data_IF_809894383979
#
_entry.id   IF_809894383979
#
_cell.length_a   1.000
_cell.length_b   1.000
_cell.length_c   1.000
_cell.angle_alpha   90.00
_cell.angle_beta   90.00
_cell.angle_gamma   90.00
#
_symmetry.space_group_name_H-M   'P 1'
#
loop_
_entity.id
_entity.type
_entity.pdbx_description
1 polymer ?
#
# COMPACT_ATOMS: atom_id res chain seq x y z
N UNK A 1 21.98 46.06 -12.42
CA UNK A 1 21.72 44.90 -11.49
C UNK A 1 22.07 43.79 -12.02
N UNK A 2 23.05 43.21 -11.36
CA UNK A 2 23.49 41.07 -12.39
C UNK A 2 22.07 40.28 -11.82
N UNK A 3 21.52 39.96 -12.48
CA UNK A 3 20.64 38.92 -12.47
C UNK A 3 21.51 37.71 -11.87
N UNK A 4 20.92 37.23 -10.79
CA UNK A 4 21.97 36.05 -9.87
C UNK A 4 20.86 34.85 -9.88
N UNK A 5 21.63 33.74 -9.95
CA UNK A 5 20.72 32.55 -10.80
C UNK A 5 20.09 32.20 -9.24
N UNK A 6 18.97 31.49 -9.27
CA UNK A 6 18.10 30.97 -7.89
C UNK A 6 19.33 29.81 -7.60
N UNK A 7 19.82 29.66 -6.14
CA UNK A 7 20.40 28.49 -5.89
C UNK A 7 19.59 27.57 -5.39
N UNK A 8 19.96 26.15 -5.24
CA UNK A 8 19.04 24.35 -5.19
C UNK A 8 18.76 25.23 -3.43
N UNK A 9 19.40 25.46 -2.74
CA UNK A 9 19.05 25.78 -1.20
C UNK A 9 17.97 26.33 -1.10
N UNK A 10 17.69 27.88 -1.92
CA UNK A 10 16.87 28.87 -1.94
C UNK A 10 15.43 28.14 -2.51
N UNK A 11 15.26 27.25 -3.33
CA UNK A 11 14.86 26.34 -3.91
C UNK A 11 13.90 25.34 -3.15
N UNK A 12 14.62 24.95 -2.62
CA UNK A 12 14.85 23.99 -1.33
C UNK A 12 13.52 24.54 -0.43
N UNK A 13 14.54 25.59 0.42
CA UNK A 13 13.64 26.48 1.40
C UNK A 13 12.51 26.75 1.29
N UNK A 14 11.65 27.54 0.17
CA UNK A 14 10.70 27.57 -0.40
C UNK A 14 9.64 26.38 -0.42
N UNK A 15 10.50 24.96 -1.19
CA UNK A 15 9.62 23.78 -1.23
C UNK A 15 9.11 23.22 0.25
N UNK A 16 10.10 23.64 1.47
CA UNK A 16 9.79 23.13 2.86
C UNK A 16 9.25 24.37 3.26
N UNK A 17 9.36 25.31 3.40
CA UNK A 17 7.98 26.34 3.72
C UNK A 17 6.43 26.30 3.26
N UNK A 18 6.72 25.33 2.24
CA UNK A 18 5.15 25.37 1.55
C UNK A 18 4.64 23.82 1.79
N UNK A 19 5.43 23.04 2.52
CA UNK A 19 5.17 21.63 2.44
C UNK A 19 4.55 21.64 3.43
N UNK A 20 3.28 20.67 4.28
CA UNK A 20 2.51 20.65 5.07
C UNK A 20 3.08 19.73 6.11
N UNK A 21 3.85 19.06 5.83
CA UNK A 21 4.64 17.81 6.45
C UNK A 21 6.11 18.42 7.33
N UNK A 22 6.34 19.25 6.91
CA UNK A 22 7.61 20.15 7.70
C UNK A 22 7.10 20.52 9.14
N UNK A 23 8.21 20.74 10.28
CA UNK A 23 7.58 21.17 11.17
C UNK A 23 7.78 22.48 11.41
N UNK A 24 7.94 23.22 10.28
CA UNK A 24 7.84 25.05 9.86
C UNK A 24 6.68 25.24 10.13
N UNK A 25 6.37 26.03 11.35
CA UNK A 25 5.09 26.92 11.29
C UNK A 25 4.87 27.68 10.60
N UNK A 26 5.37 28.07 9.70
CA UNK A 26 5.27 29.28 8.40
C UNK A 26 4.37 29.88 8.24
N UNK A 27 3.98 30.95 8.97
CA UNK A 27 2.97 32.12 8.69
C UNK A 27 3.25 32.87 6.97
N UNK A 28 1.50 32.92 6.64
CA UNK A 28 1.98 33.14 5.68
C UNK A 28 2.35 34.52 5.09
N UNK A 29 2.70 35.55 6.24
CA UNK A 29 3.71 36.24 5.61
C UNK A 29 5.25 35.96 5.81
N UNK A 30 5.67 35.16 6.02
CA UNK A 30 6.89 34.69 6.46
C UNK A 30 7.07 33.95 5.17
N UNK A 31 6.21 33.02 4.12
CA UNK A 31 6.51 32.11 3.21
C UNK A 31 6.28 33.56 2.05
N UNK A 32 5.76 34.23 1.73
CA UNK A 32 5.98 35.36 0.77
C UNK A 32 6.81 36.30 1.12
N UNK A 33 7.39 36.52 2.27
CA UNK A 33 8.64 37.56 2.48
C UNK A 33 10.05 36.43 1.89
N UNK A 34 9.75 34.87 1.83
CA UNK A 34 11.27 34.38 1.59
C UNK A 34 11.00 34.53 0.24
N UNK A 35 9.22 34.53 -0.43
CA UNK A 35 9.84 34.00 -2.00
C UNK A 35 9.76 35.58 -2.57
N UNK A 36 9.24 36.74 -2.02
CA UNK A 36 9.43 37.89 -2.79
C UNK A 36 11.10 38.38 -2.17
N UNK A 37 11.65 38.09 -1.61
CA UNK A 37 13.06 38.04 -1.74
C UNK A 37 14.04 37.14 -2.39
N UNK A 38 13.35 35.86 -2.42
CA UNK A 38 14.34 34.92 -4.06
C UNK A 38 13.83 35.70 -5.27
N UNK A 39 12.67 36.06 -5.84
CA UNK A 39 12.22 36.70 -6.71
C UNK A 39 12.90 37.93 -7.09
N UNK A 40 13.21 38.87 -6.26
CA UNK A 40 13.73 40.20 -6.21
C UNK A 40 15.40 39.68 -6.43
N UNK A 41 15.94 38.85 -6.14
CA UNK A 41 17.43 38.18 -6.18
C UNK A 41 17.63 38.38 -7.75
N UNK A 42 16.72 37.01 -7.66
CA UNK A 42 16.76 37.04 -9.50
C UNK A 42 16.07 37.84 -10.30
N UNK A 43 16.36 39.26 -9.73
CA UNK A 43 15.64 40.34 -11.03
C UNK A 43 14.33 40.51 -11.82
N UNK A 44 13.63 39.69 -10.97
CA UNK A 44 12.12 39.42 -11.26
C UNK A 44 11.02 39.96 -10.41
N UNK A 45 11.02 41.51 -10.99
CA UNK A 45 9.96 42.76 -10.55
C UNK A 45 8.54 42.51 -11.26
N UNK A 46 8.33 41.30 -11.28
CA UNK A 46 6.77 41.11 -11.61
C UNK A 46 5.51 41.95 -10.90
N UNK A 47 4.57 42.27 -11.05
CA UNK A 47 3.94 43.00 -10.74
C UNK A 47 3.29 41.35 -9.58
N UNK A 48 1.95 42.01 -8.88
CA UNK A 48 1.66 41.12 -7.70
C UNK A 48 1.32 39.60 -8.11
N UNK A 49 0.50 39.87 -9.88
CA UNK A 49 0.12 38.31 -9.97
C UNK A 49 0.85 37.64 -10.69
N UNK A 50 2.47 37.44 -11.03
CA UNK A 50 3.43 36.93 -10.84
C UNK A 50 3.78 36.19 -10.20
N UNK A 51 3.79 36.73 -8.37
CA UNK A 51 3.79 36.34 -7.09
C UNK A 51 3.48 35.29 -6.96
N UNK A 52 2.14 35.32 -6.88
CA UNK A 52 0.89 34.92 -7.16
C UNK A 52 0.75 33.05 -7.67
N UNK A 53 1.37 33.34 -8.96
CA UNK A 53 1.61 32.55 -10.13
C UNK A 53 2.48 31.30 -9.66
N UNK A 54 4.23 32.14 -9.14
CA UNK A 54 4.99 31.40 -8.71
C UNK A 54 4.52 30.57 -7.15
N UNK A 55 3.73 31.04 -6.42
CA UNK A 55 3.15 30.60 -5.33
C UNK A 55 2.70 29.28 -5.37
N UNK A 56 1.25 29.70 -6.57
CA UNK A 56 0.62 28.59 -7.14
C UNK A 56 1.31 27.24 -7.46
N UNK A 57 2.74 27.75 -8.32
CA UNK A 57 3.44 26.39 -9.17
C UNK A 57 4.30 25.74 -7.91
N UNK A 58 5.00 26.22 -6.55
CA UNK A 58 5.33 26.09 -5.48
C UNK A 58 3.96 24.66 -4.83
N UNK A 59 2.92 25.51 -4.48
CA UNK A 59 1.83 24.47 -4.03
C UNK A 59 1.93 23.33 -5.10
N UNK A 60 1.53 23.47 -5.90
CA UNK A 60 1.32 22.21 -6.90
C UNK A 60 2.20 21.62 -6.99
N UNK A 61 3.58 21.97 -6.50
CA UNK A 61 4.83 21.07 -7.03
C UNK A 61 4.85 20.38 -5.55
N UNK A 62 4.11 20.65 -4.48
CA UNK A 62 4.02 20.20 -3.20
C UNK A 62 2.90 19.02 -3.09
N UNK A 63 1.87 19.40 -3.71
CA UNK A 63 1.03 19.05 -3.83
C UNK A 63 1.01 17.70 -4.54
N UNK A 64 1.79 17.93 -5.62
CA UNK A 64 1.98 16.10 -6.21
C UNK A 64 3.13 15.32 -5.63
N UNK A 65 4.05 16.09 -5.70
CA UNK A 65 5.32 15.70 -4.05
C UNK A 65 4.26 14.52 -3.22
N UNK A 66 3.57 15.15 -2.51
CA UNK A 66 3.08 14.47 -1.39
C UNK A 66 1.72 13.35 -1.79
N UNK A 67 1.01 13.35 -3.04
CA UNK A 67 -0.20 12.40 -3.82
C UNK A 67 1.01 11.45 -4.32
N UNK A 68 2.34 11.34 -4.70
CA UNK A 68 3.12 10.86 -5.10
C UNK A 68 3.56 9.47 -3.67
N UNK A 69 4.20 10.37 -2.84
CA UNK A 69 4.42 10.00 -1.71
C UNK A 69 3.35 8.46 -0.94
N UNK A 70 2.12 9.36 -1.03
CA UNK A 70 1.08 8.63 -0.68
C UNK A 70 0.40 7.59 -1.50
N UNK A 71 0.47 7.34 -2.74
CA UNK A 71 0.40 6.51 -3.47
C UNK A 71 1.27 5.24 -3.50
N UNK A 72 3.03 5.78 -3.49
CA UNK A 72 3.59 4.77 -3.39
C UNK A 72 3.29 3.92 -2.15
N UNK A 73 2.75 4.31 -0.69
CA UNK A 73 2.82 3.73 0.19
C UNK A 73 1.58 2.99 0.47
N UNK A 74 0.27 3.52 -0.64
CA UNK A 74 -0.66 2.98 -0.93
C UNK A 74 -0.37 1.42 -1.61
N UNK A 75 0.36 1.84 -2.93
CA UNK A 75 0.24 0.62 -3.71
C UNK A 75 1.69 -0.44 -2.66
N UNK A 76 2.96 -0.11 -2.11
CA UNK A 76 3.08 -1.46 -1.05
C UNK A 76 2.19 -2.04 0.07
N UNK A 77 1.29 -0.98 0.36
CA UNK A 77 0.27 -1.98 1.42
C UNK A 77 -0.64 -2.84 0.69
N UNK A 78 -1.04 -2.41 -0.62
CA UNK A 78 -1.82 -2.95 -1.23
C UNK A 78 -1.33 -4.74 -1.78
N UNK A 79 0.44 -4.61 -2.01
CA UNK A 79 0.75 -5.89 -2.59
C UNK A 79 1.29 -6.37 -1.60
N UNK A 80 1.04 -5.90 -0.23
CA UNK A 80 1.27 -6.31 1.06
C UNK A 80 -0.09 -7.45 1.44
N UNK A 81 -0.90 -6.77 1.56
CA UNK A 81 -2.37 -7.37 1.28
C UNK A 81 -2.64 -8.34 0.74
N UNK A 82 -2.69 -8.06 -0.91
CA UNK A 82 -2.81 -9.11 -1.70
C UNK A 82 -1.82 -10.54 -1.66
N UNK A 83 -0.46 -10.32 -1.59
CA UNK A 83 0.57 -11.52 -1.11
C UNK A 83 -0.03 -12.15 0.00
N UNK A 84 -0.39 -11.93 1.35
CA UNK A 84 -1.03 -12.05 2.39
C UNK A 84 -2.37 -13.31 2.07
N UNK A 85 -2.88 -12.05 1.42
CA UNK A 85 -4.35 -13.14 1.18
C UNK A 85 -4.32 -14.44 -0.11
N UNK A 86 -3.02 -14.01 -1.14
CA UNK A 86 -3.01 -14.96 -1.87
C UNK A 86 -2.69 -16.37 -1.09
N UNK A 87 -1.41 -16.22 -0.36
CA UNK A 87 -1.10 -17.23 1.13
C UNK A 87 -1.54 -18.30 1.92
N UNK A 88 -3.32 -17.28 2.06
CA UNK A 88 -3.97 -17.74 3.00
C UNK A 88 -4.97 -18.31 2.23
N UNK A 89 -5.29 -18.29 1.15
CA UNK A 89 -6.28 -18.66 0.25
C UNK A 89 -5.95 -20.04 -0.10
N UNK A 90 -4.08 -20.35 -0.10
CA UNK A 90 -3.43 -21.26 -0.83
C UNK A 90 -3.38 -22.27 0.36
N UNK A 91 -3.09 -21.81 1.13
CA UNK A 91 -3.30 -22.79 2.73
C UNK A 91 -4.67 -22.90 2.85
N UNK A 92 -5.78 -22.32 2.56
CA UNK A 92 -7.19 -23.04 3.05
C UNK A 92 -7.64 -23.88 1.60
N UNK A 93 -7.11 -23.65 0.79
CA UNK A 93 -7.33 -24.79 -0.87
C UNK A 93 -6.12 -26.01 -0.47
N UNK A 94 -4.98 -26.15 -0.04
CA UNK A 94 -4.43 -26.94 0.46
C UNK A 94 -5.29 -28.05 1.70
N UNK A 95 -5.14 -26.78 2.52
CA UNK A 95 -6.42 -28.35 3.66
C UNK A 95 -7.54 -28.75 3.16
N UNK A 96 -8.46 -28.03 2.82
CA UNK A 96 -9.53 -29.02 1.81
C UNK A 96 -9.21 -29.95 0.71
N UNK A 97 -8.26 -30.00 0.08
CA UNK A 97 -7.48 -31.06 -0.19
C UNK A 97 -7.12 -31.91 0.35
N UNK A 98 -6.46 -31.84 1.24
CA UNK A 98 -5.53 -32.86 2.62
C UNK A 98 -7.37 -33.84 3.05
N UNK A 99 -8.07 -32.61 3.64
CA UNK A 99 -9.38 -32.93 4.43
C UNK A 99 -10.10 -34.16 3.11
N UNK A 100 -10.42 -33.97 2.12
CA UNK A 100 -11.16 -34.58 1.46
C UNK A 100 -10.19 -35.78 0.86
N UNK A 101 -8.77 -36.06 0.64
CA UNK A 101 -8.36 -37.22 0.73
C UNK A 101 -8.23 -38.14 1.95
N UNK A 102 -8.31 -37.84 3.43
CA UNK A 102 -8.76 -38.28 4.38
C UNK A 102 -9.90 -38.95 4.56
N UNK A 103 -10.60 -38.05 4.26
CA UNK A 103 -12.00 -38.53 4.02
C UNK A 103 -12.18 -40.10 3.11
N UNK A 104 -11.40 -39.83 1.63
CA UNK A 104 -11.65 -40.78 0.70
C UNK A 104 -10.73 -42.11 1.22
N UNK A 105 -9.98 -42.26 2.70
CA UNK A 105 -9.30 -43.06 2.95
C UNK A 105 -10.38 -43.70 4.05
N UNK A 106 -10.80 -42.37 4.90
CA UNK A 106 -11.82 -43.57 6.27
C UNK A 106 -12.68 -44.09 5.41
N UNK A 107 -13.23 -43.69 4.49
CA UNK A 107 -14.81 -43.81 3.68
C UNK A 107 -14.28 -45.53 2.89
N UNK A 108 -12.89 -45.64 2.63
CA UNK A 108 -12.69 -46.87 2.23
C UNK A 108 -12.38 -47.94 2.97
N UNK A 109 -11.67 -47.73 4.42
CA UNK A 109 -11.39 -48.28 5.19
C UNK A 109 -12.93 -48.54 6.08
N UNK A 110 -13.92 -47.75 6.12
CA UNK A 110 -15.01 -48.44 6.95
C UNK A 110 -15.47 -49.37 5.94
N UNK A 111 -15.63 -49.04 4.59
CA UNK A 111 -16.40 -49.73 3.74
C UNK A 111 -15.71 -51.49 3.81
N UNK A 112 -14.47 -51.53 4.16
CA UNK A 112 -13.36 -52.55 3.85
C UNK A 112 -13.78 -53.39 5.99
N UNK A 113 -14.01 -52.63 6.56
CA UNK A 113 -14.22 -52.90 7.83
C UNK A 113 -15.77 -53.47 7.97
N UNK A 114 -16.57 -52.86 7.12
CA UNK A 114 -18.15 -53.07 6.82
C UNK A 114 -18.02 -54.85 6.38
N UNK A 115 -17.49 -55.34 5.23
CA UNK A 115 -17.03 -56.23 4.83
C UNK A 115 -16.97 -57.60 5.20
N UNK A 116 -15.46 -57.04 6.02
CA UNK A 116 -15.03 -58.50 6.99
C UNK A 116 -16.01 -58.31 8.18
N UNK A 117 -16.85 -57.55 8.47
CA UNK A 117 -17.51 -57.84 9.47
C UNK A 117 -19.51 -58.69 9.18
N UNK A 118 -19.71 -58.65 7.52
CA UNK A 118 -20.40 -59.25 7.11
C UNK A 118 -19.96 -60.98 6.62
N UNK A 119 -18.67 -60.75 6.43
CA UNK A 119 -17.92 -62.01 5.99
C UNK A 119 -18.21 -62.89 7.56
N UNK A 120 -17.94 -62.47 8.47
CA UNK A 120 -17.37 -62.90 10.36
C UNK A 120 -19.25 -63.58 10.63
N UNK A 121 -19.86 -62.81 10.45
CA UNK A 121 -21.07 -62.74 10.86
C UNK A 121 -22.25 -63.23 9.72
N UNK A 122 -21.46 -64.26 8.35
CA UNK A 122 -22.58 -64.78 7.69
C UNK A 122 -23.79 -65.55 8.38
N UNK A 123 -24.80 -65.45 7.97
CA UNK A 123 -25.63 -66.38 8.75
C UNK A 123 -25.63 -67.54 8.05
N UNK A 124 -25.48 -68.18 7.14
CA UNK A 124 -25.34 -69.21 6.56
C UNK A 124 -24.41 -70.25 7.40
N UNK A 125 -23.73 -69.59 8.46
CA UNK A 125 -22.38 -70.10 9.01
C UNK A 125 -23.32 -70.48 11.08
N UNK A 126 -24.53 -69.84 10.83
CA UNK A 126 -24.83 -69.98 12.21
C UNK A 126 -26.21 -71.04 12.57
N UNK A 127 -26.38 -72.02 11.04
CA UNK A 127 -27.56 -73.06 11.66
C UNK A 127 -27.27 -74.12 11.83
N UNK A 128 -26.35 -74.49 12.50
CA UNK A 128 -25.84 -75.86 12.73
C UNK A 128 -26.22 -75.39 14.84
N UNK A 129 -27.32 -75.91 15.65
CA UNK A 129 -27.55 -76.75 16.24
C UNK A 129 -28.85 -75.95 16.59
#
# INVERSE_FOLDING_TARGET
MTRTKISIADVNRLLQLYDPNTDINASNNMKRSALSSILTKIGFYGQRNNVNAVEQAINAVVSRRQFMRQTKAATVIQQRIRKWFNQREQQRLTREQQLQVEQEQLQKQREQDIKELKEEFDPELLDDE
#
